data_IF_836230587837
#
_entry.id   IF_836230587837
#
_cell.length_a   1.000
_cell.length_b   1.000
_cell.length_c   1.000
_cell.angle_alpha   90.00
_cell.angle_beta   90.00
_cell.angle_gamma   90.00
#
_symmetry.space_group_name_H-M   'P 1'
#
loop_
_entity.id
_entity.type
_entity.pdbx_description
1 polymer ?
#
# COMPACT_ATOMS: atom_id res chain seq x y z
N UNK A 1 -4.35 -44.22 34.25
CA UNK A 1 -3.56 -44.75 36.07
C UNK A 1 -2.47 -45.24 35.31
N UNK A 2 -1.48 -43.98 35.43
CA UNK A 2 0.08 -44.27 34.74
C UNK A 2 0.79 -45.21 36.36
N UNK A 3 1.21 -46.66 36.00
CA UNK A 3 1.98 -47.70 36.79
C UNK A 3 3.29 -46.61 37.64
N UNK A 4 3.29 -46.76 38.64
CA UNK A 4 3.90 -46.15 39.92
C UNK A 4 5.46 -46.37 39.42
N UNK A 5 5.79 -47.30 38.50
CA UNK A 5 7.09 -48.04 38.73
C UNK A 5 7.83 -47.06 36.75
N UNK A 6 6.90 -46.55 36.06
CA UNK A 6 7.65 -45.78 34.97
C UNK A 6 8.39 -45.09 35.12
N UNK A 7 9.61 -44.65 34.65
CA UNK A 7 10.42 -43.86 34.95
C UNK A 7 10.09 -42.61 34.10
N UNK A 8 10.05 -41.08 34.81
CA UNK A 8 9.83 -39.59 34.02
C UNK A 8 10.49 -39.70 32.86
N UNK A 9 11.75 -40.06 32.34
CA UNK A 9 11.95 -40.33 31.12
C UNK A 9 11.21 -40.64 29.89
N UNK A 10 10.60 -41.55 30.51
CA UNK A 10 9.77 -42.44 29.52
C UNK A 10 8.21 -41.44 29.38
N UNK A 11 8.01 -40.45 29.97
CA UNK A 11 6.44 -39.52 29.59
C UNK A 11 6.78 -38.49 29.16
N UNK A 12 6.53 -37.87 28.60
CA UNK A 12 5.86 -36.21 27.99
C UNK A 12 6.90 -35.14 28.72
N UNK A 13 7.75 -34.63 28.48
CA UNK A 13 8.36 -33.39 29.59
C UNK A 13 7.97 -32.14 29.94
N UNK A 14 6.38 -32.40 29.51
CA UNK A 14 5.97 -31.48 29.84
C UNK A 14 4.65 -31.26 30.46
N UNK A 15 4.29 -32.59 30.25
CA UNK A 15 2.41 -33.16 31.62
C UNK A 15 3.11 -34.26 32.22
N UNK A 16 3.92 -34.97 31.87
CA UNK A 16 4.40 -36.09 32.38
C UNK A 16 3.34 -36.93 32.59
N UNK A 17 2.28 -36.99 31.92
CA UNK A 17 1.48 -38.49 32.23
C UNK A 17 1.08 -38.78 30.90
N UNK A 18 1.75 -38.61 29.78
CA UNK A 18 1.50 -39.87 28.79
C UNK A 18 2.58 -39.85 27.60
N UNK A 19 2.68 -40.76 27.52
CA UNK A 19 3.82 -41.34 26.67
C UNK A 19 4.42 -40.49 25.66
N UNK A 20 5.63 -39.93 25.25
CA UNK A 20 5.73 -38.52 23.93
C UNK A 20 5.30 -39.33 22.31
N UNK A 21 4.73 -38.34 21.77
CA UNK A 21 4.14 -39.05 20.48
C UNK A 21 4.92 -37.96 19.39
N UNK A 22 5.69 -36.95 19.41
CA UNK A 22 6.02 -35.95 18.86
C UNK A 22 7.73 -35.42 19.73
N UNK A 23 8.59 -35.20 18.93
CA UNK A 23 9.86 -34.33 18.86
C UNK A 23 10.48 -33.00 18.62
N UNK A 24 10.67 -32.68 18.91
CA UNK A 24 10.94 -30.99 18.46
C UNK A 24 12.32 -31.11 18.01
N UNK A 25 12.33 -30.50 16.79
CA UNK A 25 13.65 -30.59 15.93
C UNK A 25 15.05 -29.60 16.52
N UNK A 26 14.69 -28.87 16.87
CA UNK A 26 15.81 -27.74 18.16
C UNK A 26 16.25 -28.28 18.58
N UNK A 27 15.60 -28.53 19.98
CA UNK A 27 16.43 -28.97 21.40
C UNK A 27 15.91 -30.45 21.87
N UNK A 28 15.30 -31.43 20.52
CA UNK A 28 14.63 -32.94 20.99
C UNK A 28 14.23 -32.92 22.01
N UNK A 29 13.03 -32.23 22.38
CA UNK A 29 12.11 -32.53 23.78
C UNK A 29 10.68 -33.51 23.32
N UNK A 30 10.63 -34.23 24.11
CA UNK A 30 9.59 -35.53 23.13
C UNK A 30 8.59 -34.63 24.19
N UNK A 31 7.73 -34.59 23.25
CA UNK A 31 5.81 -34.07 23.45
C UNK A 31 5.11 -34.91 23.35
N UNK A 32 3.61 -35.23 24.23
CA UNK A 32 2.67 -36.44 24.00
C UNK A 32 1.43 -35.72 23.23
N UNK A 33 1.48 -34.21 22.79
CA UNK A 33 0.38 -33.74 22.07
C UNK A 33 0.76 -32.18 21.61
N UNK A 34 -0.01 -31.58 20.48
CA UNK A 34 0.45 -30.41 19.97
C UNK A 34 0.04 -29.03 21.60
N UNK A 35 -0.52 -29.39 22.18
CA UNK A 35 -0.89 -28.10 23.56
C UNK A 35 1.14 -28.51 24.18
N UNK A 36 1.40 -29.67 24.01
CA UNK A 36 2.38 -29.37 24.82
C UNK A 36 3.71 -28.99 24.19
N UNK A 37 3.69 -29.29 22.83
CA UNK A 37 4.49 -29.15 22.16
C UNK A 37 4.08 -27.47 21.59
N UNK A 38 3.58 -26.88 22.29
CA UNK A 38 3.57 -25.28 21.82
C UNK A 38 3.59 -24.55 23.23
N UNK A 39 3.30 -25.45 24.24
CA UNK A 39 4.02 -24.98 25.52
C UNK A 39 4.97 -25.35 26.03
N UNK A 40 5.78 -26.01 24.76
CA UNK A 40 7.77 -25.68 25.46
C UNK A 40 8.46 -24.89 24.40
N UNK A 41 7.87 -25.08 23.55
CA UNK A 41 8.02 -23.83 22.95
C UNK A 41 8.20 -22.08 23.59
N UNK A 42 7.00 -22.15 24.09
CA UNK A 42 6.80 -21.00 25.22
C UNK A 42 7.59 -21.01 26.07
N UNK A 43 8.11 -21.93 26.80
CA UNK A 43 8.42 -22.05 28.46
C UNK A 43 10.18 -21.49 28.21
N UNK A 44 10.94 -22.38 27.10
CA UNK A 44 11.61 -22.84 26.60
C UNK A 44 12.54 -21.75 25.52
N UNK A 45 11.74 -20.77 25.44
CA UNK A 45 11.49 -19.76 24.39
C UNK A 45 11.90 -20.65 22.94
N UNK A 46 11.84 -21.86 22.42
CA UNK A 46 12.20 -22.71 21.26
C UNK A 46 11.55 -22.10 20.18
N UNK A 47 12.03 -21.88 19.37
CA UNK A 47 11.45 -21.28 17.51
C UNK A 47 11.12 -23.00 17.29
N UNK A 48 11.28 -23.73 17.74
CA UNK A 48 10.56 -25.36 16.89
C UNK A 48 11.50 -25.70 15.63
N UNK A 49 12.62 -24.48 15.22
CA UNK A 49 12.71 -24.93 14.08
C UNK A 49 14.66 -25.49 14.38
N UNK A 50 14.62 -26.40 13.12
CA UNK A 50 16.26 -27.01 13.59
C UNK A 50 17.05 -25.84 12.94
N UNK A 51 18.13 -25.90 14.39
CA UNK A 51 19.16 -24.55 13.93
C UNK A 51 19.88 -25.10 12.72
N UNK A 52 20.16 -24.57 11.31
CA UNK A 52 20.93 -24.74 10.17
C UNK A 52 22.26 -24.55 10.34
N UNK A 53 22.84 -23.64 11.38
CA UNK A 53 24.06 -23.41 11.45
C UNK A 53 24.84 -23.87 12.37
N UNK A 54 24.14 -25.36 12.90
CA UNK A 54 24.87 -25.93 14.30
C UNK A 54 25.86 -26.92 13.30
N UNK A 55 26.74 -26.68 14.59
CA UNK A 55 28.12 -27.70 13.69
C UNK A 55 27.85 -29.30 13.49
N UNK A 56 27.85 -29.85 12.49
CA UNK A 56 28.14 -31.29 12.46
C UNK A 56 29.79 -31.94 11.52
N UNK A 57 29.65 -33.00 12.53
CA UNK A 57 31.19 -33.44 12.18
C UNK A 57 30.85 -34.33 10.73
N UNK A 58 32.58 -34.01 10.06
CA UNK A 58 32.49 -34.59 8.64
C UNK A 58 31.60 -35.92 7.93
N UNK A 59 31.72 -37.03 9.38
CA UNK A 59 31.53 -38.14 9.38
C UNK A 59 30.10 -38.07 9.10
N UNK A 60 29.06 -37.71 10.05
CA UNK A 60 27.52 -37.24 9.94
C UNK A 60 27.24 -36.64 8.70
N UNK A 61 27.80 -35.53 8.35
CA UNK A 61 27.34 -34.56 6.98
C UNK A 61 27.79 -35.99 5.81
N UNK A 62 28.78 -36.91 5.16
CA UNK A 62 28.78 -37.71 4.53
C UNK A 62 27.72 -38.97 4.42
N UNK A 63 26.48 -38.68 5.13
CA UNK A 63 25.66 -39.86 5.32
C UNK A 63 24.35 -39.36 4.05
N UNK A 64 23.18 -39.79 3.74
CA UNK A 64 22.27 -39.53 3.18
C UNK A 64 21.42 -38.32 3.50
N UNK A 65 21.09 -38.73 4.75
CA UNK A 65 20.39 -37.77 5.81
C UNK A 65 21.24 -36.12 6.17
N UNK A 66 22.46 -36.14 5.55
CA UNK A 66 23.38 -34.80 6.30
C UNK A 66 23.22 -34.49 5.14
N UNK A 67 23.33 -35.00 3.50
CA UNK A 67 22.92 -34.37 2.68
C UNK A 67 21.67 -33.88 1.85
N UNK A 68 20.87 -34.77 2.29
CA UNK A 68 19.09 -33.87 2.41
C UNK A 68 19.26 -32.35 2.94
N UNK A 69 20.02 -32.52 4.00
CA UNK A 69 19.60 -31.75 5.43
C UNK A 69 20.22 -30.02 4.56
N UNK A 70 21.39 -30.07 3.80
CA UNK A 70 22.15 -29.27 3.13
C UNK A 70 21.46 -29.09 2.00
N UNK A 71 21.07 -30.01 1.27
CA UNK A 71 20.44 -29.45 -0.48
C UNK A 71 19.04 -28.87 0.14
N UNK A 72 18.31 -29.16 1.36
CA UNK A 72 17.00 -28.85 1.51
C UNK A 72 17.34 -26.98 1.97
N UNK A 73 18.39 -27.09 2.55
CA UNK A 73 18.55 -25.27 3.18
C UNK A 73 19.42 -24.60 2.09
N UNK A 74 19.45 -25.56 1.03
CA UNK A 74 20.52 -24.78 0.10
C UNK A 74 19.32 -23.98 -1.12
N UNK A 75 18.56 -25.31 -1.61
CA UNK A 75 17.18 -25.00 -2.04
C UNK A 75 16.65 -24.12 -1.83
N UNK A 76 16.52 -23.97 -0.74
CA UNK A 76 14.97 -23.05 0.52
C UNK A 76 15.83 -21.69 0.31
N UNK A 77 17.04 -21.58 0.30
CA UNK A 77 18.04 -19.85 0.55
C UNK A 77 18.00 -19.80 -1.18
N UNK A 78 17.95 -20.69 -1.99
CA UNK A 78 17.79 -20.26 -3.29
C UNK A 78 16.68 -19.73 -3.67
N UNK A 79 16.06 -20.71 -3.19
CA UNK A 79 14.37 -19.95 -3.86
C UNK A 79 13.46 -18.35 -2.61
N UNK A 80 14.10 -18.50 -1.78
CA UNK A 80 14.27 -17.14 -0.66
C UNK A 80 14.72 -15.81 -1.38
N UNK A 81 15.83 -16.23 -2.05
CA UNK A 81 16.61 -14.87 -2.64
C UNK A 81 15.92 -14.64 -4.06
N UNK A 82 15.45 -15.90 -5.30
CA UNK A 82 14.80 -15.59 -6.12
C UNK A 82 13.94 -15.00 -5.93
N UNK A 83 12.97 -15.07 -4.66
CA UNK A 83 11.77 -14.36 -4.23
C UNK A 83 12.05 -12.57 -3.75
N UNK A 84 13.39 -13.19 -3.12
CA UNK A 84 13.43 -11.21 -2.90
C UNK A 84 13.81 -10.52 -4.13
N UNK A 85 14.39 -11.25 -5.22
CA UNK A 85 15.01 -10.76 -6.34
C UNK A 85 13.69 -10.66 -7.40
N UNK A 86 12.92 -11.27 -7.22
CA UNK A 86 11.79 -11.07 -7.72
C UNK A 86 10.79 -10.10 -7.34
N UNK A 87 10.73 -9.85 -6.17
CA UNK A 87 10.07 -8.98 -5.06
C UNK A 87 10.76 -7.24 -4.91
N UNK A 88 12.37 -6.98 -5.17
CA UNK A 88 12.88 -6.37 -5.40
C UNK A 88 12.96 -5.63 -7.14
N UNK A 89 12.88 -6.83 -7.92
CA UNK A 89 12.65 -6.37 -9.06
C UNK A 89 11.28 -5.54 -9.42
N UNK A 90 10.06 -6.09 -8.98
CA UNK A 90 8.95 -5.84 -8.92
C UNK A 90 8.37 -4.64 -8.02
N UNK A 91 9.39 -3.97 -7.17
CA UNK A 91 9.53 -2.78 -6.45
C UNK A 91 9.96 -2.00 -7.46
N UNK A 92 11.40 -2.67 -8.40
CA UNK A 92 11.96 -1.43 -9.21
C UNK A 92 13.02 -1.11 -8.62
N UNK A 93 13.58 -2.05 -7.41
CA UNK A 93 14.83 -1.22 -6.67
C UNK A 93 15.86 -2.08 -6.71
N UNK A 94 16.68 -1.68 -7.63
CA UNK A 94 17.94 -2.76 -8.04
C UNK A 94 19.09 -2.34 -6.95
N UNK A 95 19.69 -3.19 -5.83
CA UNK A 95 20.58 -3.45 -4.59
C UNK A 95 21.91 -3.77 -5.05
N UNK A 96 21.88 -4.07 -6.58
CA UNK A 96 23.41 -3.83 -6.91
C UNK A 96 23.34 -2.96 -7.84
N UNK A 97 24.40 -1.64 -7.70
CA UNK A 97 24.61 -0.61 -8.54
C UNK A 97 24.49 -0.59 -9.84
N UNK A 98 24.42 -2.20 -10.28
CA UNK A 98 24.74 -2.13 -11.43
C UNK A 98 23.52 -2.99 -12.45
N UNK A 99 23.01 -2.94 -11.51
CA UNK A 99 21.21 -3.49 -12.67
C UNK A 99 20.59 -2.00 -13.52
N UNK A 100 20.38 -2.51 -14.60
CA UNK A 100 19.81 -1.22 -15.25
C UNK A 100 18.25 -1.34 -14.80
N UNK A 101 17.52 -0.21 -14.44
CA UNK A 101 15.98 -0.09 -13.76
C UNK A 101 15.57 -0.71 -14.81
N UNK A 102 14.56 -2.21 -14.90
CA UNK A 102 13.54 -2.96 -15.23
C UNK A 102 12.66 -1.85 -15.05
N UNK A 103 12.22 -1.72 -16.17
CA UNK A 103 11.17 -0.73 -16.29
C UNK A 103 11.32 0.72 -15.36
N UNK A 104 11.66 1.47 -15.60
CA UNK A 104 11.15 3.09 -15.70
C UNK A 104 10.57 3.41 -17.12
N UNK A 105 8.92 3.58 -17.55
CA UNK A 105 8.82 4.31 -18.24
C UNK A 105 8.02 5.36 -17.03
N UNK A 106 9.22 5.43 -16.39
CA UNK A 106 8.74 6.74 -15.41
C UNK A 106 8.58 7.96 -16.25
N UNK A 107 7.64 8.86 -15.67
CA UNK A 107 7.80 10.15 -15.93
C UNK A 107 9.02 10.54 -16.75
N UNK A 108 9.14 11.40 -17.82
CA UNK A 108 10.22 11.89 -18.10
C UNK A 108 9.75 13.62 -17.81
N UNK A 109 10.48 14.10 -17.37
CA UNK A 109 10.52 15.64 -16.94
C UNK A 109 10.02 16.74 -18.66
N UNK A 110 11.25 15.80 -19.45
CA UNK A 110 10.74 16.72 -21.03
C UNK A 110 9.49 15.64 -21.43
N UNK A 111 9.22 15.13 -20.99
CA UNK A 111 7.98 14.35 -21.75
C UNK A 111 6.61 15.27 -21.71
N UNK A 112 5.74 14.81 -22.78
CA UNK A 112 4.66 15.70 -23.23
C UNK A 112 3.66 15.79 -21.62
N UNK A 113 3.71 14.77 -20.31
CA UNK A 113 3.31 15.14 -19.23
C UNK A 113 4.06 15.97 -18.67
N UNK A 114 5.54 16.06 -18.71
CA UNK A 114 5.93 16.58 -17.17
C UNK A 114 6.38 18.28 -18.35
N UNK A 115 6.13 18.39 -19.71
CA UNK A 115 5.29 19.48 -20.37
C UNK A 115 4.26 20.51 -19.29
N UNK A 116 2.91 19.42 -19.44
CA UNK A 116 2.08 20.18 -19.09
C UNK A 116 2.19 20.52 -17.29
N UNK A 117 2.33 19.15 -16.71
CA UNK A 117 3.02 20.13 -15.39
C UNK A 117 3.65 20.83 -15.05
N UNK A 118 4.64 21.89 -16.04
CA UNK A 118 5.56 22.59 -15.91
C UNK A 118 4.71 24.22 -16.23
N UNK A 119 3.55 23.89 -17.45
CA UNK A 119 2.74 24.65 -18.04
C UNK A 119 1.52 25.14 -17.02
N UNK A 120 1.28 24.02 -15.95
CA UNK A 120 -0.07 24.45 -15.29
C UNK A 120 1.15 24.72 -13.43
N UNK A 121 2.11 25.08 -14.02
CA UNK A 121 2.65 25.42 -12.34
C UNK A 121 3.16 23.63 -11.45
N UNK A 122 2.23 22.26 -11.78
CA UNK A 122 2.02 21.20 -10.76
C UNK A 122 3.24 20.61 -10.82
N UNK A 123 3.40 20.95 -9.28
CA UNK A 123 4.37 19.94 -8.46
C UNK A 123 4.61 19.00 -8.12
N UNK A 124 5.01 17.60 -8.80
CA UNK A 124 4.67 15.97 -8.37
C UNK A 124 6.24 15.93 -8.10
N UNK A 125 5.63 15.18 -6.32
CA UNK A 125 6.95 14.59 -5.50
C UNK A 125 6.59 13.47 -5.90
N UNK A 126 6.92 12.43 -5.94
CA UNK A 126 7.36 11.11 -6.43
C UNK A 126 7.35 10.29 -5.62
N UNK A 127 6.51 9.27 -5.51
CA UNK A 127 6.75 8.58 -3.95
C UNK A 127 7.53 7.61 -4.34
N UNK A 128 8.44 7.41 -3.29
CA UNK A 128 9.53 6.00 -3.53
C UNK A 128 9.35 4.89 -4.08
N UNK A 129 10.37 4.42 -4.82
CA UNK A 129 10.11 3.00 -5.59
C UNK A 129 9.74 2.10 -4.90
N UNK A 130 8.69 0.98 -5.07
CA UNK A 130 8.12 0.30 -4.18
C UNK A 130 6.86 0.35 -3.58
N UNK A 131 6.80 1.58 -2.97
CA UNK A 131 5.63 1.94 -2.08
C UNK A 131 4.30 1.99 -2.92
N UNK A 132 3.42 1.45 -1.98
CA UNK A 132 1.71 0.83 -2.40
C UNK A 132 1.05 2.03 -3.24
N UNK A 133 1.52 3.65 -2.66
CA UNK A 133 1.09 4.83 -3.35
C UNK A 133 1.70 4.38 -5.01
N UNK A 134 2.78 4.67 -5.39
CA UNK A 134 3.66 4.40 -6.62
C UNK A 134 3.01 3.22 -7.49
N UNK A 135 2.60 2.20 -6.46
CA UNK A 135 2.46 0.97 -7.63
C UNK A 135 1.02 1.62 -8.32
N UNK A 136 -0.04 2.28 -7.28
CA UNK A 136 -1.27 2.94 -7.91
C UNK A 136 -1.35 3.76 -8.51
N UNK A 137 -0.26 4.13 -8.83
CA UNK A 137 -0.38 5.52 -9.44
C UNK A 137 -0.64 5.13 -11.30
N UNK A 138 -1.90 5.49 -11.93
CA UNK A 138 -1.73 5.17 -13.60
C UNK A 138 -1.78 6.51 -13.99
N UNK A 139 -1.56 7.66 -13.59
CA UNK A 139 -1.62 8.67 -14.23
C UNK A 139 -0.78 8.30 -15.78
N UNK A 140 -1.39 8.91 -16.30
CA UNK A 140 -0.80 8.91 -17.90
C UNK A 140 -1.24 9.87 -19.19
N UNK A 141 -0.49 9.87 -19.74
CA UNK A 141 -0.57 11.10 -21.48
C UNK A 141 -1.06 10.25 -22.43
N UNK A 142 -2.52 10.72 -22.63
CA UNK A 142 -3.12 10.04 -24.15
C UNK A 142 -2.32 10.55 -25.34
N UNK A 143 -1.80 10.11 -25.76
CA UNK A 143 -1.02 10.89 -27.07
C UNK A 143 -2.34 11.14 -28.17
N UNK A 144 -3.26 10.35 -28.22
CA UNK A 144 -4.05 10.63 -29.63
C UNK A 144 -5.09 11.56 -28.86
N UNK A 145 -5.57 11.69 -28.06
CA UNK A 145 -6.28 12.64 -27.32
C UNK A 145 -5.91 13.86 -27.17
N UNK A 146 -4.18 13.73 -26.44
CA UNK A 146 -3.37 14.93 -26.41
C UNK A 146 -4.17 15.56 -24.66
N UNK A 147 -4.30 14.64 -24.16
CA UNK A 147 -5.03 14.73 -22.58
C UNK A 147 -4.46 14.14 -21.13
N UNK A 148 -4.16 14.15 -20.42
CA UNK A 148 -3.97 13.49 -19.55
C UNK A 148 -4.98 12.74 -18.64
N UNK A 149 -4.63 12.08 -18.40
CA UNK A 149 -5.73 11.10 -17.19
C UNK A 149 -4.82 10.95 -15.94
N UNK A 150 -5.64 11.49 -15.02
CA UNK A 150 -5.10 11.37 -13.19
C UNK A 150 -5.43 10.68 -12.71
N UNK A 151 -4.81 9.78 -11.98
CA UNK A 151 -4.61 8.79 -10.68
C UNK A 151 -5.76 9.81 -9.42
N UNK A 152 -6.62 9.80 -9.37
CA UNK A 152 -7.16 10.43 -8.13
C UNK A 152 -7.44 9.81 -6.88
N UNK A 153 -6.83 10.06 -5.45
CA UNK A 153 -7.44 9.12 -4.16
C UNK A 153 -8.40 10.14 -3.37
N UNK A 154 -9.50 9.28 -3.70
CA UNK A 154 -10.68 10.05 -3.28
C UNK A 154 -10.70 9.66 -1.93
N UNK A 155 -11.15 10.15 -0.98
CA UNK A 155 -11.30 10.25 0.22
C UNK A 155 -13.17 10.53 0.76
N UNK A 156 -13.77 9.28 0.95
CA UNK A 156 -15.48 9.52 1.51
C UNK A 156 -15.50 9.14 2.73
N UNK A 157 -15.74 9.54 3.57
CA UNK A 157 -16.44 9.20 5.07
C UNK A 157 -15.62 8.47 5.76
N UNK A 158 -13.78 8.50 5.11
CA UNK A 158 -13.00 7.94 5.82
C UNK A 158 -12.61 7.04 5.15
N UNK A 159 -13.48 5.93 3.84
CA UNK A 159 -12.89 5.22 2.95
C UNK A 159 -12.05 5.69 1.73
N UNK A 160 -11.26 5.11 1.58
CA UNK A 160 -10.43 5.78 0.52
C UNK A 160 -10.13 4.49 -0.97
N UNK A 161 -10.71 5.40 -2.19
CA UNK A 161 -10.84 4.78 -3.39
C UNK A 161 -9.99 5.94 -4.19
N UNK A 162 -8.95 5.19 -5.13
CA UNK A 162 -8.73 5.34 -6.47
C UNK A 162 -9.02 5.22 -7.64
N UNK A 163 -9.34 6.69 -8.40
CA UNK A 163 -10.22 6.66 -9.42
C UNK A 163 -9.42 7.23 -10.82
N UNK A 164 -9.67 6.89 -12.22
CA UNK A 164 -9.07 7.72 -13.17
C UNK A 164 -9.55 8.86 -13.33
N UNK A 165 -9.44 10.14 -13.37
CA UNK A 165 -9.91 10.80 -13.76
C UNK A 165 -9.39 11.86 -15.07
N UNK A 166 -10.33 12.07 -16.16
CA UNK A 166 -9.46 13.00 -17.28
C UNK A 166 -9.14 14.36 -16.39
N UNK A 167 -8.20 15.10 -16.82
CA UNK A 167 -8.00 16.37 -16.74
C UNK A 167 -9.30 17.65 -17.09
N UNK A 168 -10.14 17.52 -17.67
CA UNK A 168 -11.25 18.37 -18.28
C UNK A 168 -12.15 18.23 -17.64
N UNK A 169 -12.61 17.48 -16.70
CA UNK A 169 -13.64 17.07 -16.23
C UNK A 169 -13.88 17.84 -14.92
N UNK A 170 -14.84 18.44 -14.66
CA UNK A 170 -15.11 19.09 -13.24
C UNK A 170 -14.88 18.27 -12.10
N UNK A 171 -15.04 18.35 -10.81
CA UNK A 171 -14.80 17.90 -9.94
C UNK A 171 -16.41 16.72 -9.45
N UNK A 172 -17.10 17.89 -9.46
CA UNK A 172 -18.30 17.19 -9.46
C UNK A 172 -19.04 16.16 -10.16
N UNK A 173 -18.87 16.13 -11.37
CA UNK A 173 -19.10 15.23 -12.66
C UNK A 173 -18.13 13.78 -12.02
N UNK A 174 -16.46 14.33 -11.96
CA UNK A 174 -16.12 12.90 -11.88
C UNK A 174 -16.13 12.12 -10.49
N UNK A 175 -16.98 12.86 -9.21
CA UNK A 175 -17.08 12.89 -8.05
C UNK A 175 -18.47 11.74 -8.34
N UNK A 176 -19.68 11.77 -9.27
CA UNK A 176 -21.09 11.36 -9.81
C UNK A 176 -20.70 10.39 -10.31
N UNK A 177 -19.37 10.23 -11.11
CA UNK A 177 -18.77 9.29 -11.58
C UNK A 177 -18.55 7.84 -11.34
N UNK A 178 -17.40 8.55 -9.74
CA UNK A 178 -17.11 7.36 -8.76
C UNK A 178 -18.35 6.95 -7.85
N UNK A 179 -19.32 7.76 -7.43
CA UNK A 179 -20.36 7.15 -6.79
C UNK A 179 -20.75 5.89 -7.63
N UNK A 180 -21.18 6.42 -9.04
CA UNK A 180 -22.02 5.35 -9.55
C UNK A 180 -21.01 4.18 -10.27
N UNK A 181 -19.61 4.06 -10.22
CA UNK A 181 -18.89 2.95 -10.30
C UNK A 181 -18.97 2.33 -9.01
N UNK A 182 -19.03 2.96 -7.92
CA UNK A 182 -19.07 2.18 -6.64
C UNK A 182 -20.29 0.91 -6.55
N UNK A 183 -21.54 1.68 -6.96
CA UNK A 183 -23.00 0.99 -7.05
C UNK A 183 -22.73 0.03 -8.02
N UNK A 184 -22.26 0.13 -8.92
CA UNK A 184 -21.83 -1.01 -9.92
C UNK A 184 -20.89 -1.96 -9.42
N UNK A 185 -20.22 -2.09 -9.28
CA UNK A 185 -19.49 -2.25 -8.02
C UNK A 185 -20.23 -3.61 -7.32
N UNK A 186 -20.70 -2.59 -5.77
CA UNK A 186 -21.38 -3.35 -5.44
C UNK A 186 -22.50 -4.34 -5.88
N UNK A 187 -23.18 -4.03 -6.73
CA UNK A 187 -24.46 -4.59 -7.94
C UNK A 187 -23.53 -6.13 -8.15
N UNK A 188 -22.27 -5.95 -8.79
CA UNK A 188 -21.82 -7.13 -9.30
C UNK A 188 -21.06 -8.07 -7.67
N UNK A 189 -21.12 -7.54 -7.02
CA UNK A 189 -20.52 -8.17 -5.85
C UNK A 189 -21.57 -8.93 -4.83
N UNK A 190 -22.68 -8.28 -5.00
CA UNK A 190 -24.20 -9.06 -4.49
C UNK A 190 -24.36 -10.45 -5.36
N UNK A 191 -24.67 -10.08 -6.66
CA UNK A 191 -24.56 -11.29 -7.60
C UNK A 191 -23.58 -12.22 -7.93
N UNK A 192 -22.46 -12.14 -7.24
CA UNK A 192 -21.24 -13.22 -7.23
C UNK A 192 -21.57 -13.84 -5.60
N UNK A 193 -22.09 -13.33 -4.82
CA UNK A 193 -22.14 -13.88 -3.87
C UNK A 193 -23.42 -14.79 -3.46
N UNK A 194 -24.83 -13.85 -4.21
CA UNK A 194 -25.95 -14.88 -4.32
C UNK A 194 -25.59 -16.12 -5.12
N UNK A 195 -24.79 -15.91 -6.78
CA UNK A 195 -24.07 -17.18 -7.44
C UNK A 195 -24.06 -18.35 -6.76
N UNK A 196 -22.43 -17.44 -5.46
CA UNK A 196 -21.97 -18.39 -4.68
C UNK A 196 -22.58 -19.25 -3.69
N UNK A 197 -23.14 -18.54 -3.10
CA UNK A 197 -24.53 -19.17 -1.93
C UNK A 197 -25.73 -20.20 -2.59
N UNK A 198 -26.09 -19.83 -4.14
CA UNK A 198 -26.69 -20.99 -4.60
C UNK A 198 -26.11 -22.31 -5.18
N UNK A 199 -25.13 -22.07 -5.72
CA UNK A 199 -24.27 -23.27 -5.69
C UNK A 199 -23.71 -24.51 -4.27
N UNK A 200 -23.44 -23.28 -3.38
CA UNK A 200 -23.19 -23.79 -1.96
C UNK A 200 -24.81 -24.32 -1.52
N UNK A 201 -26.01 -23.95 -1.57
CA UNK A 201 -27.46 -25.00 -1.55
C UNK A 201 -27.54 -26.11 -2.55
N UNK A 202 -26.83 -26.01 -3.83
CA UNK A 202 -27.62 -27.10 -4.68
C UNK A 202 -26.03 -28.51 -4.20
N UNK A 203 -25.29 -27.94 -4.14
CA UNK A 203 -24.08 -28.83 -3.43
C UNK A 203 -24.48 -29.50 -1.69
N UNK A 204 -24.93 -28.72 -1.06
CA UNK A 204 -25.67 -29.47 -0.08
C UNK A 204 -27.44 -30.49 -0.21
N UNK A 205 -27.83 -29.79 -0.83
CA UNK A 205 -28.90 -30.96 -1.53
C UNK A 205 -28.51 -31.99 -2.19
N UNK A 206 -27.39 -32.24 -2.78
CA UNK A 206 -26.79 -33.01 -3.86
C UNK A 206 -26.31 -33.91 -2.76
N UNK A 207 -25.62 -33.82 -1.29
CA UNK A 207 -25.03 -34.08 -0.72
C UNK A 207 -26.05 -35.02 0.36
N UNK A 208 -27.32 -34.42 0.72
CA UNK A 208 -28.01 -35.05 1.34
C UNK A 208 -28.66 -36.28 0.71
N UNK A 209 -29.24 -36.30 -0.75
CA UNK A 209 -29.47 -37.18 -1.31
C UNK A 209 -28.76 -38.12 -1.69
N UNK A 210 -27.36 -38.15 -1.52
CA UNK A 210 -26.85 -39.17 -1.63
C UNK A 210 -26.30 -40.03 -0.51
N UNK A 211 -26.74 -39.73 1.08
CA UNK A 211 -26.80 -39.92 1.94
C UNK A 211 -27.71 -40.43 2.05
N UNK A 212 -29.12 -40.31 1.87
CA UNK A 212 -30.06 -40.34 2.01
C UNK A 212 -30.88 -42.18 0.80
N UNK A 213 -30.14 -42.53 -0.25
CA UNK A 213 -29.85 -43.79 -0.76
C UNK A 213 -28.75 -44.57 -0.62
N UNK A 214 -28.18 -44.30 0.79
CA UNK A 214 -27.48 -45.17 1.50
C UNK A 214 -27.65 -46.06 2.93
N UNK A 215 -29.32 -46.25 2.53
CA UNK A 215 -30.09 -46.88 3.82
C UNK A 215 -30.91 -47.64 3.05
N UNK A 216 -30.33 -48.63 2.14
CA UNK A 216 -30.85 -49.92 1.94
C UNK A 216 -30.14 -51.58 2.37
N UNK A 217 -30.64 -52.44 3.14
CA UNK A 217 -29.41 -53.07 3.63
C UNK A 217 -29.64 -54.23 2.10
N UNK A 218 -28.19 -54.93 1.94
CA UNK A 218 -28.08 -55.75 0.99
C UNK A 218 -28.70 -57.24 0.93
N UNK A 219 -28.97 -58.00 0.17
CA UNK A 219 -29.26 -59.61 -0.47
C UNK A 219 -27.79 -59.78 -1.28
N UNK A 220 -27.21 -60.61 -1.05
CA UNK A 220 -26.32 -61.65 -1.88
C UNK A 220 -26.20 -62.15 -3.15
N UNK A 221 -25.30 -62.81 -3.62
CA UNK A 221 -25.15 -63.47 -4.50
C UNK A 221 -24.65 -63.17 -6.04
N UNK A 222 -23.52 -63.19 -6.62
CA UNK A 222 -23.04 -64.52 -6.99
C UNK A 222 -22.75 -65.01 -8.04
N UNK A 223 -21.19 -65.15 -8.47
CA UNK A 223 -20.39 -66.10 -9.48
C UNK A 223 -20.70 -65.16 -10.90
N UNK A 224 -19.31 -64.60 -11.03
CA UNK A 224 -18.40 -64.85 -12.77
C UNK A 224 -19.18 -65.35 -13.73
N UNK A 225 -18.02 -64.61 -14.79
CA UNK A 225 -17.91 -65.36 -16.10
C UNK A 225 -17.21 -64.32 -16.99
N UNK A 226 -16.00 -64.78 -17.49
CA UNK A 226 -14.83 -63.97 -18.25
C UNK A 226 -15.10 -63.51 -19.21
N UNK A 227 -14.52 -62.86 -20.64
CA UNK A 227 -14.48 -62.44 -21.53
C UNK A 227 -13.40 -61.36 -21.73
N UNK A 228 -12.18 -61.28 -22.12
CA UNK A 228 -10.97 -60.42 -23.13
C UNK A 228 -11.45 -60.04 -24.34
N UNK A 229 -11.16 -58.77 -24.32
CA UNK A 229 -9.74 -58.36 -25.30
C UNK A 229 -10.00 -56.45 -25.77
N UNK A 230 -8.68 -56.20 -25.05
CA UNK A 230 -7.55 -55.48 -26.04
C UNK A 230 -8.47 -54.25 -27.07
N UNK A 231 -8.40 -53.13 -27.08
CA UNK A 231 -6.98 -52.37 -27.18
C UNK A 231 -6.80 -50.62 -27.07
N UNK A 232 -5.95 -50.39 -27.14
CA UNK A 232 -5.75 -49.05 -27.16
C UNK A 232 -6.35 -47.74 -26.53
N UNK A 233 -5.20 -46.92 -25.95
CA UNK A 233 -5.13 -45.65 -25.96
C UNK A 233 -5.63 -44.74 -26.88
N UNK A 234 -6.51 -43.61 -26.25
CA UNK A 234 -7.07 -42.67 -26.76
C UNK A 234 -6.07 -41.34 -25.88
N UNK A 235 -4.89 -40.70 -26.62
CA UNK A 235 -4.88 -39.48 -26.45
C UNK A 235 -5.52 -38.31 -26.92
N UNK A 236 -6.01 -37.28 -26.79
CA UNK A 236 -6.38 -36.69 -27.75
C UNK A 236 -5.48 -35.31 -27.81
N UNK A 237 -4.86 -34.89 -28.83
CA UNK A 237 -3.93 -33.95 -28.52
C UNK A 237 -4.17 -32.54 -28.67
N UNK A 238 -3.52 -31.88 -28.03
CA UNK A 238 -3.20 -30.22 -28.65
C UNK A 238 -3.43 -30.00 -30.25
N UNK A 239 -3.34 -28.54 -30.85
CA UNK A 239 -3.43 -27.66 -31.34
C UNK A 239 -4.12 -27.40 -32.53
N UNK A 240 -4.81 -26.23 -32.78
CA UNK A 240 -4.33 -25.34 -34.15
C UNK A 240 -4.31 -23.52 -33.88
N UNK A 241 -3.03 -23.18 -34.51
CA UNK A 241 -2.97 -22.47 -34.82
C UNK A 241 -3.11 -21.96 -36.32
N UNK A 242 -2.77 -21.00 -37.13
CA UNK A 242 -3.84 -20.38 -37.93
C UNK A 242 -3.36 -20.11 -39.46
N UNK A 243 -4.00 -20.53 -40.49
CA UNK A 243 -3.67 -19.05 -41.65
C UNK A 243 -4.24 -19.27 -42.72
N UNK A 244 -4.74 -17.85 -43.42
CA UNK A 244 -4.86 -17.88 -45.40
C UNK A 244 -5.79 -16.60 -45.08
N UNK A 245 -5.90 -15.77 -45.89
CA UNK A 245 -6.67 -14.64 -46.48
C UNK A 245 -7.37 -15.02 -47.65
N UNK A 246 -7.98 -13.83 -48.12
CA UNK A 246 -8.96 -12.80 -48.26
C UNK A 246 -9.87 -13.23 -49.85
N UNK A 247 -11.10 -12.69 -50.24
CA UNK A 247 -10.90 -11.59 -50.95
C UNK A 247 -12.83 -10.81 -50.68
N UNK A 248 -12.74 -9.23 -50.45
CA UNK A 248 -12.59 -8.30 -51.88
C UNK A 248 -14.09 -8.69 -52.59
N UNK A 249 -15.14 -7.99 -52.17
CA UNK A 249 -15.17 -6.41 -53.21
C UNK A 249 -16.66 -5.77 -52.68
N UNK A 250 -16.06 -4.86 -53.18
CA UNK A 250 -17.37 -3.35 -53.25
C UNK A 250 -18.55 -3.67 -53.18
N UNK A 251 -19.67 -2.49 -52.25
CA UNK A 251 -20.41 -1.02 -53.40
C UNK A 251 -21.05 -0.75 -52.39
N UNK A 252 -20.48 1.05 -52.91
CA UNK A 252 -21.32 2.09 -51.89
C UNK A 252 -22.80 2.27 -52.11
N UNK A 253 -23.08 2.72 -51.31
CA UNK A 253 -24.55 3.88 -51.30
C UNK A 253 -24.71 4.29 -50.15
N UNK A 254 -24.74 6.09 -50.43
CA UNK A 254 -25.42 7.56 -49.80
C UNK A 254 -26.88 7.07 -49.18
N UNK A 255 -27.34 7.50 -48.71
CA UNK A 255 -27.91 9.07 -48.30
C UNK A 255 -28.85 9.16 -46.91
N UNK A 256 -29.43 10.08 -46.39
CA UNK A 256 -29.15 11.21 -45.56
C UNK A 256 -30.60 10.92 -44.33
N UNK A 257 -30.06 11.23 -42.99
CA UNK A 257 -31.34 12.07 -42.50
C UNK A 257 -32.29 11.37 -42.17
N UNK A 258 -32.39 11.03 -40.53
CA UNK A 258 -33.78 11.94 -39.86
C UNK A 258 -33.56 12.21 -38.43
N UNK A 259 -33.76 12.77 -38.09
CA UNK A 259 -34.05 13.28 -36.51
C UNK A 259 -34.75 12.72 -35.63
N UNK A 260 -34.64 12.39 -34.30
CA UNK A 260 -35.65 12.92 -33.03
C UNK A 260 -34.72 12.85 -32.36
N UNK A 261 -35.26 14.34 -31.74
CA UNK A 261 -35.10 14.31 -29.92
C UNK A 261 -36.66 14.76 -29.82
N UNK A 262 -37.22 14.56 -28.13
CA UNK A 262 -36.79 14.43 -27.19
C UNK A 262 -38.34 13.12 -26.32
N UNK A 263 -38.00 12.84 -25.30
CA UNK A 263 -38.52 13.73 -24.68
C UNK A 263 -37.55 14.34 -23.16
N UNK A 264 -37.52 15.64 -22.60
CA UNK A 264 -37.08 15.82 -20.91
C UNK A 264 -37.81 15.17 -19.98
N UNK A 265 -36.80 14.63 -19.13
CA UNK A 265 -37.52 14.31 -17.47
C UNK A 265 -37.37 15.56 -16.61
N UNK A 266 -38.54 15.88 -16.58
CA UNK A 266 -38.49 17.01 -15.26
C UNK A 266 -37.80 16.89 -14.16
N UNK A 267 -37.20 18.06 -13.80
CA UNK A 267 -36.82 18.65 -12.62
C UNK A 267 -37.53 17.90 -11.09
N UNK A 268 -37.57 17.33 -10.60
CA UNK A 268 -37.73 16.83 -9.10
C UNK A 268 -36.67 16.83 -8.21
N UNK A 269 -37.04 18.26 -7.04
CA UNK A 269 -36.08 18.92 -6.34
C UNK A 269 -35.83 17.42 -4.99
N UNK A 270 -35.09 16.21 -5.17
CA UNK A 270 -34.51 15.54 -4.31
C UNK A 270 -33.57 16.36 -3.42
N UNK A 271 -33.66 16.33 -2.12
CA UNK A 271 -32.88 16.90 -0.77
C UNK A 271 -31.45 16.48 -1.61
N UNK A 272 -30.47 17.18 -2.30
CA UNK A 272 -29.44 16.63 -2.82
C UNK A 272 -28.35 17.47 -1.47
N UNK A 273 -27.55 16.30 -0.81
CA UNK A 273 -26.40 16.70 -0.13
C UNK A 273 -25.72 17.52 -1.09
N UNK A 274 -25.13 18.65 -0.34
CA UNK A 274 -24.07 19.71 -0.93
C UNK A 274 -22.84 18.63 -0.50
N UNK A 275 -22.14 17.85 -1.47
CA UNK A 275 -20.72 17.78 -1.19
C UNK A 275 -19.60 18.93 -1.59
N UNK A 276 -18.84 18.87 -0.46
CA UNK A 276 -17.88 19.86 -0.55
C UNK A 276 -16.47 19.12 -0.70
N UNK A 277 -15.76 19.83 -1.86
CA UNK A 277 -14.31 19.16 -1.98
C UNK A 277 -13.20 19.53 -1.48
N UNK A 278 -12.13 18.65 -1.02
CA UNK A 278 -10.93 19.73 -0.72
C UNK A 278 -9.88 18.52 -0.89
N UNK A 279 -8.70 19.47 -1.59
CA UNK A 279 -7.36 18.87 -1.72
C UNK A 279 -6.27 18.67 -1.12
N UNK A 280 -5.69 17.72 -0.41
CA UNK A 280 -4.58 17.29 0.52
C UNK A 280 -3.66 18.40 -0.07
N UNK A 281 -2.90 19.02 1.25
CA UNK A 281 -1.23 19.59 0.64
C UNK A 281 -0.37 18.63 1.37
N UNK A 282 0.36 17.98 0.80
CA UNK A 282 1.36 17.52 1.59
C UNK A 282 2.29 18.48 1.88
N UNK A 283 3.59 17.35 3.07
CA UNK A 283 4.57 18.35 3.24
C UNK A 283 4.22 19.78 4.42
N UNK A 284 3.20 19.52 5.02
CA UNK A 284 2.53 20.06 5.95
C UNK A 284 3.23 19.56 7.62
N UNK A 285 3.94 20.43 8.04
CA UNK A 285 4.60 20.25 10.05
C UNK A 285 3.76 20.37 11.30
N UNK A 286 1.85 20.88 10.35
CA UNK A 286 0.79 20.43 11.56
C UNK A 286 0.49 18.44 11.81
N UNK A 287 0.15 18.71 12.99
CA UNK A 287 -0.33 16.91 13.28
C UNK A 287 -1.64 16.85 12.35
N UNK A 288 -2.31 18.26 12.25
CA UNK A 288 -3.52 17.74 11.04
C UNK A 288 -3.13 18.07 10.03
N UNK A 289 -4.43 17.58 9.30
CA UNK A 289 -4.38 17.44 8.21
C UNK A 289 -4.54 18.29 7.45
N UNK A 290 -3.64 19.13 6.03
CA UNK A 290 -4.10 19.89 6.02
C UNK A 290 -5.04 20.08 4.69
N UNK A 291 -5.85 21.19 4.22
CA UNK A 291 -6.93 20.84 3.49
C UNK A 291 -6.92 22.23 2.29
N UNK A 292 -7.03 22.09 1.06
CA UNK A 292 -7.62 23.27 0.21
C UNK A 292 -8.83 23.09 -0.49
N UNK A 293 -9.80 24.02 0.11
CA UNK A 293 -11.07 24.08 -0.96
C UNK A 293 -11.41 24.38 -2.10
N UNK A 294 -11.95 23.40 -3.07
CA UNK A 294 -12.33 23.31 -4.04
C UNK A 294 -13.40 23.57 -4.30
N UNK A 295 -13.74 24.83 -5.20
CA UNK A 295 -15.68 24.67 -5.87
C UNK A 295 -15.81 23.36 -6.78
N UNK A 296 -17.15 23.16 -6.39
CA UNK A 296 -17.83 21.43 -7.81
C UNK A 296 -17.47 21.65 -8.54
N UNK A 297 -17.26 22.60 -9.66
CA UNK A 297 -17.68 23.26 -10.86
C UNK A 297 -16.31 23.55 -11.34
N UNK A 298 -15.13 23.59 -10.82
CA UNK A 298 -13.61 23.81 -11.41
C UNK A 298 -13.49 22.48 -11.62
N UNK A 299 -12.54 22.36 -12.70
CA UNK A 299 -12.06 21.59 -13.78
C UNK A 299 -10.79 21.24 -12.74
N UNK A 300 -10.19 19.66 -12.67
CA UNK A 300 -9.09 19.02 -12.29
C UNK A 300 -7.99 19.83 -12.50
N UNK A 301 -7.72 19.92 -13.70
CA UNK A 301 -6.36 20.83 -13.96
C UNK A 301 -6.47 22.05 -13.16
N UNK A 302 -7.39 22.86 -13.36
CA UNK A 302 -7.90 24.68 -12.41
C UNK A 302 -7.59 23.68 -10.81
N UNK A 303 -8.03 22.61 -10.79
CA UNK A 303 -7.99 22.52 -9.41
C UNK A 303 -6.59 22.33 -8.50
N UNK A 304 -5.93 21.92 -9.41
CA UNK A 304 -4.71 21.17 -8.89
C UNK A 304 -3.10 22.15 -9.55
N UNK A 305 -4.03 23.63 -10.18
CA UNK A 305 -3.06 24.51 -10.70
C UNK A 305 -1.58 25.15 -9.71
N UNK A 306 -0.35 25.60 -10.24
CA UNK A 306 -0.16 26.19 -8.88
C UNK A 306 -0.01 25.15 -7.83
N UNK A 307 -0.36 23.98 -7.21
CA UNK A 307 -0.22 23.00 -5.82
C UNK A 307 0.94 21.99 -6.34
N UNK A 308 1.04 21.68 -5.17
CA UNK A 308 1.92 20.57 -4.73
C UNK A 308 1.60 19.16 -4.41
N UNK A 309 1.39 17.99 -4.98
CA UNK A 309 1.17 16.51 -5.20
C UNK A 309 1.90 15.50 -5.20
N UNK A 310 1.55 14.53 -4.05
CA UNK A 310 2.47 13.51 -3.63
C UNK A 310 1.89 12.49 -4.53
N UNK A 311 2.89 12.06 -5.31
CA UNK A 311 2.57 11.21 -6.55
C UNK A 311 1.54 11.28 -7.17
N UNK A 312 0.33 11.57 -6.74
CA UNK A 312 -1.01 12.03 -8.06
C UNK A 312 -2.42 12.22 -6.39
N UNK A 313 -3.09 13.35 -6.93
CA UNK A 313 -3.98 14.46 -5.77
C UNK A 313 -4.81 12.99 -5.10
N UNK A 314 -4.82 13.56 -3.62
CA UNK A 314 -5.39 13.29 -2.83
C UNK A 314 -6.75 14.33 -2.36
N UNK A 315 -7.66 13.65 -2.80
CA UNK A 315 -9.08 14.66 -2.51
C UNK A 315 -10.27 13.97 -1.27
N UNK A 316 -10.52 15.21 -0.60
CA UNK A 316 -11.19 14.54 0.40
C UNK A 316 -12.95 15.18 0.23
N UNK A 317 -14.01 14.58 0.40
CA UNK A 317 -15.57 14.69 -0.07
C UNK A 317 -16.13 14.72 1.60
N UNK A 318 -16.99 15.93 2.01
CA UNK A 318 -17.75 16.23 3.15
C UNK A 318 -19.06 16.62 2.43
N UNK A 319 -20.27 15.44 2.91
CA UNK A 319 -21.05 15.95 2.51
C UNK A 319 -22.08 16.95 3.96
N UNK A 320 -22.79 18.09 3.17
CA UNK A 320 -23.53 18.73 4.25
C UNK A 320 -25.00 18.14 3.79
N UNK A 321 -25.80 17.78 5.14
CA UNK A 321 -26.84 17.22 5.05
C UNK A 321 -27.63 18.60 5.81
N UNK A 322 -28.19 19.80 4.85
CA UNK A 322 -28.97 20.65 4.81
C UNK A 322 -30.62 19.87 6.14
N UNK A 323 -30.42 19.45 7.22
CA UNK A 323 -31.27 19.29 8.10
C UNK A 323 -30.98 19.01 9.37
N UNK A 324 -30.29 19.72 9.96
CA UNK A 324 -29.77 20.53 10.96
C UNK A 324 -29.44 21.97 12.11
N UNK A 325 -30.12 22.59 10.93
CA UNK A 325 -30.28 23.99 11.29
C UNK A 325 -31.49 24.93 11.10
N UNK A 326 -32.30 24.99 12.07
CA UNK A 326 -33.71 25.25 12.23
C UNK A 326 -34.14 25.06 13.65
N UNK A 327 -33.58 25.01 15.09
CA UNK A 327 -33.69 24.83 16.22
C UNK A 327 -32.53 25.61 17.03
N UNK A 328 -32.27 27.01 16.75
CA UNK A 328 -32.70 28.26 18.09
C UNK A 328 -32.56 29.23 17.45
N UNK A 329 -34.09 30.32 17.32
CA UNK A 329 -33.73 31.38 17.56
C UNK A 329 -34.18 32.14 18.61
N UNK A 330 -32.29 33.38 18.56
CA UNK A 330 -33.07 34.04 19.09
C UNK A 330 -32.94 35.49 18.64
N UNK A 331 -34.32 35.87 18.34
CA UNK A 331 -34.16 36.96 17.59
C UNK A 331 -34.32 38.38 18.21
N UNK A 332 -33.10 39.34 18.38
CA UNK A 332 -33.65 40.49 18.63
C UNK A 332 -32.58 41.72 17.72
N UNK A 333 -33.36 42.66 17.39
CA UNK A 333 -33.46 43.22 16.49
C UNK A 333 -32.28 44.37 16.12
N UNK A 334 -31.70 44.67 14.86
CA UNK A 334 -31.38 46.10 13.46
C UNK A 334 -30.17 46.36 14.62
N UNK A 335 -29.38 47.62 13.53
CA UNK A 335 -29.71 47.61 12.67
C UNK A 335 -28.38 47.95 11.27
N UNK A 336 -28.34 47.33 10.07
CA UNK A 336 -27.97 48.49 8.92
C UNK A 336 -26.57 48.01 8.73
N UNK A 337 -25.97 48.06 7.81
CA UNK A 337 -24.85 48.04 7.24
C UNK A 337 -23.61 47.43 7.62
N UNK A 338 -23.30 46.15 6.54
CA UNK A 338 -21.95 45.68 6.97
C UNK A 338 -21.88 45.28 5.46
N UNK A 339 -21.01 44.99 4.54
CA UNK A 339 -21.10 44.11 3.47
C UNK A 339 -20.70 42.63 3.53
N UNK A 340 -21.07 41.99 3.09
CA UNK A 340 -21.15 40.70 3.05
C UNK A 340 -19.99 39.55 2.22
N UNK A 341 -19.10 39.55 3.28
CA UNK A 341 -18.04 38.16 2.87
C UNK A 341 -18.36 37.33 3.06
N UNK A 342 -18.89 36.36 1.90
CA UNK A 342 -19.23 35.45 1.77
C UNK A 342 -18.16 34.31 2.56
N UNK A 343 -18.32 33.80 3.72
CA UNK A 343 -17.24 32.68 4.27
C UNK A 343 -17.90 31.75 5.06
N UNK A 344 -18.25 31.07 4.12
CA UNK A 344 -19.20 29.44 4.87
C UNK A 344 -18.18 29.07 5.24
N UNK A 345 -17.98 28.93 6.27
CA UNK A 345 -16.33 27.77 6.41
C UNK A 345 -17.33 26.49 7.35
N UNK A 346 -17.76 25.97 6.27
CA UNK A 346 -18.38 24.59 6.83
C UNK A 346 -17.22 23.69 7.71
N UNK A 347 -18.03 23.31 8.79
CA UNK A 347 -16.97 23.18 10.19
C UNK A 347 -16.23 22.01 9.58
N UNK A 348 -14.62 21.74 9.29
CA UNK A 348 -14.03 20.30 9.50
C UNK A 348 -14.22 19.48 10.10
N UNK A 349 -14.13 18.26 10.11
CA UNK A 349 -13.90 17.18 11.50
C UNK A 349 -13.13 18.26 11.82
N UNK A 350 -12.82 16.93 13.16
CA UNK A 350 -11.43 17.04 14.26
C UNK A 350 -10.71 16.48 13.68
N UNK A 351 -9.33 17.18 13.42
CA UNK A 351 -7.67 16.65 13.08
C UNK A 351 -7.47 16.81 11.24
N UNK A 352 -8.41 18.13 11.10
CA UNK A 352 -8.77 18.45 9.41
C UNK A 352 -8.46 20.35 9.42
N UNK A 353 -7.45 21.36 8.81
CA UNK A 353 -7.82 22.15 9.09
C UNK A 353 -7.46 23.06 8.00
N UNK A 354 -8.02 24.08 7.63
CA UNK A 354 -8.07 24.21 5.96
C UNK A 354 -6.57 25.10 5.57
N UNK A 355 -6.13 25.30 4.62
CA UNK A 355 -4.60 25.75 4.20
C UNK A 355 -4.28 27.10 4.77
N UNK A 356 -5.46 28.30 4.58
CA UNK A 356 -5.77 29.45 5.40
C UNK A 356 -4.86 29.53 6.94
N UNK A 357 -5.88 28.27 7.83
CA UNK A 357 -5.57 28.33 9.11
C UNK A 357 -4.78 28.15 9.56
N UNK A 358 -3.98 27.00 8.67
CA UNK A 358 -1.99 26.69 8.62
C UNK A 358 -1.36 27.89 8.60
N UNK A 359 -1.61 28.46 7.55
CA UNK A 359 -0.71 29.47 7.38
C UNK A 359 -1.01 30.71 8.47
N UNK A 360 -1.92 30.44 8.99
CA UNK A 360 -2.18 31.95 10.63
C UNK A 360 -1.52 31.13 11.70
N UNK A 361 -1.73 30.05 11.76
CA UNK A 361 -1.39 29.37 12.92
C UNK A 361 0.36 28.98 12.88
N UNK A 362 1.06 29.15 11.43
CA UNK A 362 1.98 29.15 11.53
C UNK A 362 2.89 30.67 11.42
N UNK A 363 2.08 31.43 11.10
CA UNK A 363 2.51 33.20 11.36
C UNK A 363 2.73 33.37 12.45
N UNK A 364 1.62 32.99 13.50
CA UNK A 364 1.82 32.97 15.49
C UNK A 364 2.66 32.56 15.76
N UNK A 365 3.33 31.07 15.31
CA UNK A 365 4.84 30.57 15.77
C UNK A 365 5.40 30.87 14.85
N UNK A 366 5.89 31.45 13.55
CA UNK A 366 6.58 32.01 13.22
C UNK A 366 7.34 33.48 14.33
N UNK A 367 6.12 34.61 14.35
CA UNK A 367 6.32 36.07 15.07
C UNK A 367 6.50 35.26 16.37
N UNK A 368 5.63 34.38 16.98
CA UNK A 368 6.75 33.57 18.70
C UNK A 368 8.13 33.65 18.68
N UNK A 369 8.08 32.51 17.69
CA UNK A 369 9.66 32.18 17.33
C UNK A 369 10.56 33.24 16.98
N UNK A 370 9.93 34.61 16.03
CA UNK A 370 11.03 36.07 15.56
C UNK A 370 10.84 36.73 17.41
N UNK A 371 9.79 37.00 17.95
CA UNK A 371 9.59 37.13 19.45
C UNK A 371 10.66 36.57 20.48
N UNK A 372 10.94 35.71 20.41
CA UNK A 372 11.49 34.52 21.06
C UNK A 372 13.23 34.91 20.75
N UNK A 373 13.35 34.93 19.82
CA UNK A 373 14.71 35.09 19.11
C UNK A 373 15.25 37.06 19.16
N UNK A 374 14.53 37.47 19.30
CA UNK A 374 14.37 39.07 19.67
C UNK A 374 14.57 39.09 21.13
N UNK A 375 14.32 38.49 21.88
CA UNK A 375 14.21 38.45 23.78
C UNK A 375 15.70 38.11 23.80
N UNK A 376 16.64 37.13 23.11
CA UNK A 376 17.62 36.55 23.32
C UNK A 376 18.74 38.51 23.38
N UNK A 377 19.84 38.54 24.76
CA UNK A 377 20.38 39.77 24.66
C UNK A 377 21.61 39.55 22.92
N UNK A 378 22.19 40.88 22.98
CA UNK A 378 22.74 40.50 21.54
C UNK A 378 23.97 39.74 21.72
N UNK A 379 24.91 39.85 22.77
CA UNK A 379 25.95 39.73 23.39
C UNK A 379 25.95 37.62 23.25
N UNK A 380 24.44 37.15 23.55
CA UNK A 380 24.38 35.86 22.96
C UNK A 380 24.17 35.15 21.92
N UNK A 381 23.68 35.94 20.80
CA UNK A 381 22.90 35.68 19.76
C UNK A 381 24.24 35.47 18.47
N UNK A 382 25.19 35.22 19.04
CA UNK A 382 26.62 34.69 18.46
C UNK A 382 26.43 33.39 18.70
N UNK A 383 25.83 32.66 19.14
CA UNK A 383 26.64 31.40 20.23
C UNK A 383 24.98 30.33 19.68
N UNK A 384 23.81 31.14 19.28
CA UNK A 384 23.05 30.01 18.96
C UNK A 384 22.36 30.29 17.18
N UNK A 385 23.72 30.50 16.38
CA UNK A 385 23.79 30.68 14.77
C UNK A 385 24.63 29.65 14.49
N UNK A 386 25.52 28.87 15.34
CA UNK A 386 26.18 27.65 15.23
C UNK A 386 25.88 26.45 15.94
N UNK A 387 24.34 26.35 15.66
CA UNK A 387 23.40 24.92 16.54
C UNK A 387 23.95 23.77 15.27
N UNK A 388 24.88 23.73 14.36
CA UNK A 388 24.94 22.86 13.22
C UNK A 388 25.12 21.39 14.89
N UNK A 389 23.89 20.66 14.12
CA UNK A 389 24.43 19.25 15.10
C UNK A 389 24.97 18.23 14.14
N UNK A 390 25.69 18.42 12.98
CA UNK A 390 27.16 17.83 12.22
C UNK A 390 27.68 19.18 11.83
N UNK A 391 28.72 19.36 12.80
CA UNK A 391 30.13 19.85 12.78
C UNK A 391 31.30 19.47 13.14
N UNK A 392 32.13 18.64 12.26
CA UNK A 392 33.78 18.43 12.63
C UNK A 392 34.24 19.68 12.86
N UNK A 393 35.30 19.76 14.03
CA UNK A 393 35.78 21.03 14.33
C UNK A 393 36.58 20.81 12.72
N UNK A 394 36.74 22.77 12.22
CA UNK A 394 37.54 23.17 11.90
C UNK A 394 39.01 23.29 12.88
N UNK A 395 40.29 21.99 13.15
CA UNK A 395 41.05 22.04 13.85
C UNK A 395 41.53 23.80 12.77
N UNK A 396 41.82 24.58 13.58
CA UNK A 396 42.68 25.56 14.28
C UNK A 396 44.00 25.07 13.94
N UNK A 397 44.56 25.03 12.96
CA UNK A 397 45.84 25.14 12.57
C UNK A 397 46.75 25.85 13.60
N UNK A 398 47.40 25.34 14.38
CA UNK A 398 48.04 26.09 15.46
C UNK A 398 49.18 26.35 14.60
N UNK A 399 49.46 27.91 14.09
CA UNK A 399 50.83 27.82 13.35
C UNK A 399 52.08 27.41 14.74
N UNK A 400 52.90 26.56 14.65
CA UNK A 400 53.69 25.74 15.90
C UNK A 400 54.72 26.33 15.24
N UNK A 401 55.53 27.32 16.18
CA UNK A 401 56.29 28.01 15.91
C UNK A 401 58.07 27.58 15.58
N UNK A 402 58.36 27.11 14.51
CA UNK A 402 59.64 26.72 14.31
C UNK A 402 60.66 26.74 15.05
N UNK A 403 60.68 27.98 15.79
CA UNK A 403 62.01 28.14 16.74
C UNK A 403 61.92 27.60 17.91
N UNK A 404 60.69 27.50 18.12
CA UNK A 404 60.56 26.44 19.71
C UNK A 404 60.43 25.01 19.60
N UNK A 405 59.96 24.44 18.40
CA UNK A 405 60.74 23.16 18.21
C UNK A 405 61.94 23.14 18.13
N UNK A 406 62.85 23.93 17.27
CA UNK A 406 64.18 23.88 17.33
C UNK A 406 64.79 23.56 18.92
N UNK A 407 64.24 24.22 19.43
CA UNK A 407 64.84 24.78 20.76
C UNK A 407 64.53 23.42 22.02
N UNK A 408 63.64 22.93 21.40
CA UNK A 408 63.01 21.71 22.06
C UNK A 408 64.11 20.27 21.84
N UNK A 409 63.79 20.35 20.68
CA UNK A 409 64.79 19.28 19.80
C UNK A 409 66.44 19.51 20.41
N UNK A 410 66.95 20.82 20.24
CA UNK A 410 68.30 21.00 20.70
C UNK A 410 68.32 20.34 22.48
N UNK A 411 67.22 20.96 23.11
CA UNK A 411 67.36 19.96 24.49
C UNK A 411 67.80 18.95 24.84
N UNK A 412 66.60 18.00 23.79
CA UNK A 412 66.86 16.90 23.83
C UNK A 412 68.12 16.24 23.48
N UNK A 413 68.48 16.75 22.66
CA UNK A 413 70.00 16.18 21.71
C UNK A 413 70.91 16.16 22.82
N UNK A 414 71.12 17.61 23.50
CA UNK A 414 72.52 17.66 24.52
C UNK A 414 71.93 16.98 25.85
N UNK A 415 70.79 16.44 26.05
CA UNK A 415 70.01 15.73 27.17
C UNK A 415 70.74 14.17 26.66
N UNK A 416 70.80 13.48 25.36
CA UNK A 416 71.78 12.51 25.13
C UNK A 416 72.76 12.46 24.80
N UNK A 417 73.75 13.53 25.00
CA UNK A 417 75.28 13.89 25.12
C UNK A 417 76.18 13.29 26.58
N UNK A 418 75.23 14.07 27.35
CA UNK A 418 75.42 13.58 29.04
C UNK A 418 75.00 12.00 29.52
#
# INVERSE_FOLDING_TARGET
MADSSTPLTALCNICHSAPPKYTCPRDKVRTCSLACSQAHKRRAACTGVRDPSAYVSKSALATAGGIDRDYNFLSGLERNIDRADKETTERGVSLSGHGKPVFQKRWHDNGALGKYLRENGIMVHKAPIGMARQKANQTRFIQKSKRIVWSVEWVVDGEKRIAEVDESRTMQEAYKELVLEKERENKKRKRVQDDASAKSQKQKVRSEKVEALETQPQSEGGAVDQEKAVSEVEGVATTIDPTIAPPADESKTEDSSEQQQPPLSQDEPSTTAVAHFYLHKPHTSSTNTVLIPIASDTTLTHALRHKDVLEFPTIYVFSTNESSHSQNLAIEAAPAGTIVKESETSQLPKGFITLDQYNQERSVEDKELIGLMESIPEGQRKIALDGGIFGGGEEKREEVDEKQILEVLQRDADALKE
#
